data_IF_021948394198
#
_entry.id   IF_021948394198
#
_cell.length_a   1.000
_cell.length_b   1.000
_cell.length_c   1.000
_cell.angle_alpha   90.00
_cell.angle_beta   90.00
_cell.angle_gamma   90.00
#
_symmetry.space_group_name_H-M   'P 1'
#
loop_
_entity.id
_entity.type
_entity.pdbx_description
1 polymer ?
#
# COMPACT_ATOMS: atom_id res chain seq x y z
N UNK A 1 -0.26 -29.80 -0.90
CA UNK A 1 0.34 -28.90 -1.26
C UNK A 1 -1.27 -28.08 -1.49
N UNK A 2 -1.21 -26.53 -1.30
CA UNK A 2 -2.44 -25.34 -1.16
C UNK A 2 -2.05 -24.97 -2.32
N UNK A 3 -3.09 -24.22 -3.10
CA UNK A 3 -3.49 -23.96 -4.58
C UNK A 3 -3.19 -22.66 -4.33
N UNK A 4 -2.82 -21.86 -5.41
CA UNK A 4 -2.22 -20.10 -4.90
C UNK A 4 -3.86 -19.63 -4.46
N UNK A 5 -4.93 -19.81 -4.87
CA UNK A 5 -5.90 -19.19 -4.69
C UNK A 5 -6.55 -19.95 -2.91
N UNK A 6 -5.98 -20.75 -2.58
CA UNK A 6 -6.27 -20.86 -0.89
C UNK A 6 -5.07 -20.34 -0.31
N UNK A 7 -3.93 -20.01 -0.65
CA UNK A 7 -3.08 -19.32 -0.32
C UNK A 7 -2.81 -17.49 0.28
N UNK A 8 -4.04 -17.68 -1.41
CA UNK A 8 -4.14 -15.86 -1.10
C UNK A 8 -5.31 -15.59 -0.49
N UNK A 9 -6.22 -16.34 0.25
CA UNK A 9 -7.50 -15.90 0.86
C UNK A 9 -6.80 -16.37 2.68
N UNK A 10 -5.74 -17.13 2.91
CA UNK A 10 -5.18 -17.15 3.92
C UNK A 10 -4.80 -15.75 4.28
N UNK A 11 -3.44 -15.53 3.67
CA UNK A 11 -2.87 -14.30 3.37
C UNK A 11 -3.90 -12.97 3.89
N UNK A 12 -5.06 -12.81 2.90
CA UNK A 12 -5.74 -11.81 3.10
C UNK A 12 -6.38 -12.01 4.40
N UNK A 13 -6.72 -12.93 5.47
CA UNK A 13 -7.40 -13.23 6.42
C UNK A 13 -6.14 -13.11 7.50
N UNK A 14 -5.25 -13.06 7.46
CA UNK A 14 -4.47 -12.45 8.50
C UNK A 14 -3.51 -11.23 8.00
N UNK A 15 -4.22 -10.10 7.40
CA UNK A 15 -3.70 -9.25 6.71
C UNK A 15 -4.60 -8.03 7.87
N UNK A 16 -4.58 -6.99 8.05
CA UNK A 16 -5.12 -6.27 8.60
C UNK A 16 -5.91 -5.33 7.65
N UNK A 17 -7.18 -4.89 7.69
CA UNK A 17 -8.45 -4.58 7.56
C UNK A 17 -8.09 -2.76 6.89
N UNK A 18 -8.30 -2.56 5.54
CA UNK A 18 -7.63 -1.06 5.40
C UNK A 18 -8.82 -0.56 5.70
N UNK A 19 -10.09 -0.74 6.18
CA UNK A 19 -10.88 0.20 6.83
C UNK A 19 -10.67 0.61 8.30
N UNK A 20 -9.87 -0.14 8.85
CA UNK A 20 -10.05 -0.49 10.69
C UNK A 20 -8.97 0.41 11.05
N UNK A 21 -7.84 0.70 9.79
CA UNK A 21 -6.81 1.71 10.05
C UNK A 21 -7.33 3.23 10.67
N UNK A 22 -6.24 3.29 11.98
CA UNK A 22 -7.25 4.39 12.86
C UNK A 22 -5.96 5.47 13.27
N UNK A 23 -4.72 4.91 12.89
CA UNK A 23 -3.59 5.60 13.43
C UNK A 23 -2.85 5.27 14.81
N UNK A 24 -3.71 4.43 15.51
CA UNK A 24 -3.39 3.89 16.22
C UNK A 24 -2.39 2.29 16.47
N UNK A 25 -1.61 2.30 15.37
CA UNK A 25 -0.41 1.52 14.80
C UNK A 25 -0.03 1.80 13.53
N UNK A 26 1.57 1.39 13.85
CA UNK A 26 2.06 1.75 12.32
C UNK A 26 3.20 0.46 12.12
N UNK A 27 2.53 -0.74 12.83
CA UNK A 27 3.04 -2.03 12.66
C UNK A 27 1.83 -2.96 11.51
N UNK A 28 1.15 -1.96 10.88
CA UNK A 28 -0.16 -2.64 9.90
C UNK A 28 0.47 -3.97 9.05
N UNK A 29 0.39 -4.77 8.84
CA UNK A 29 0.50 -5.93 7.59
C UNK A 29 -0.75 -5.42 6.59
N UNK A 30 -0.48 -5.06 5.46
CA UNK A 30 -1.26 -5.42 4.30
C UNK A 30 -1.81 -6.04 3.01
N UNK A 31 -2.50 -6.53 2.62
CA UNK A 31 -2.09 -7.42 1.50
C UNK A 31 -2.85 -6.79 0.79
N UNK A 32 -2.39 -6.46 -0.58
CA UNK A 32 -3.19 -5.06 -1.16
C UNK A 32 -2.34 -5.70 -2.40
N UNK A 33 -3.40 -4.73 -3.33
CA UNK A 33 -3.31 -4.64 -5.05
C UNK A 33 -2.81 -2.97 -5.50
N UNK A 34 -1.70 -2.65 -5.62
CA UNK A 34 -1.43 -1.13 -6.61
C UNK A 34 -2.94 -1.33 -7.57
N UNK A 35 -3.68 -0.57 -7.25
CA UNK A 35 -4.62 -0.02 -8.67
C UNK A 35 -4.06 1.01 -9.49
N UNK A 36 -3.36 2.20 -8.95
CA UNK A 36 -2.81 2.80 -9.41
C UNK A 36 -1.37 3.63 -9.03
N UNK A 37 0.01 3.80 -9.61
CA UNK A 37 0.61 4.03 -9.21
C UNK A 37 1.05 5.22 -10.63
N UNK A 38 1.93 6.05 -9.84
CA UNK A 38 2.27 8.20 -11.03
C UNK A 38 3.32 8.32 -9.20
N UNK A 39 4.33 8.51 -10.11
CA UNK A 39 5.88 9.94 -9.53
C UNK A 39 5.24 10.93 -9.58
N UNK A 40 5.53 11.88 -8.68
CA UNK A 40 5.68 13.18 -8.27
C UNK A 40 7.05 13.78 -7.69
N UNK A 41 7.44 14.84 -8.67
CA UNK A 41 8.67 15.53 -8.58
C UNK A 41 9.58 15.43 -9.44
N UNK A 42 10.81 15.93 -9.38
CA UNK A 42 11.79 15.78 -10.20
C UNK A 42 12.58 14.56 -10.13
N UNK A 43 12.61 13.58 -11.64
CA UNK A 43 13.21 12.43 -11.38
C UNK A 43 14.78 12.33 -10.95
N UNK A 44 15.34 11.97 -9.94
CA UNK A 44 16.50 11.83 -9.64
C UNK A 44 16.76 12.62 -8.18
N UNK A 45 15.61 13.76 -7.55
CA UNK A 45 16.41 15.02 -6.96
C UNK A 45 14.82 14.81 -5.92
N UNK A 46 13.98 14.92 -6.32
CA UNK A 46 12.70 15.04 -5.19
C UNK A 46 11.81 13.79 -5.61
N UNK A 47 11.83 13.03 -6.34
CA UNK A 47 10.91 11.90 -6.87
C UNK A 47 10.69 11.19 -5.34
N UNK A 48 9.00 11.30 -5.78
CA UNK A 48 8.12 10.09 -5.00
C UNK A 48 7.20 9.63 -5.67
N UNK A 49 7.12 8.23 -5.04
CA UNK A 49 6.20 7.48 -5.39
C UNK A 49 5.30 7.62 -4.90
N UNK A 50 3.47 7.85 -5.49
CA UNK A 50 2.24 8.14 -4.66
C UNK A 50 1.14 6.56 -5.49
N UNK A 51 0.98 6.28 -4.60
CA UNK A 51 -0.21 4.75 -5.04
C UNK A 51 -1.54 4.66 -4.45
N UNK A 52 -2.69 4.27 -4.96
CA UNK A 52 -4.09 3.95 -4.39
C UNK A 52 -4.12 2.71 -4.33
N UNK A 53 -3.94 1.82 -3.13
CA UNK A 53 -3.88 0.36 -2.79
C UNK A 53 -5.20 0.12 -2.12
N UNK A 54 -5.67 -0.93 -2.89
CA UNK A 54 -6.98 -1.59 -3.00
C UNK A 54 -7.14 -3.14 -2.27
N UNK A 55 -8.21 -3.34 -1.62
CA UNK A 55 -7.91 -4.34 -0.76
C UNK A 55 -8.44 -5.79 -2.06
N UNK A 56 -7.98 -6.40 -2.15
CA UNK A 56 -8.10 -7.41 -3.41
C UNK A 56 -9.11 -8.58 -2.60
N UNK A 57 -10.50 -8.40 -3.13
CA UNK A 57 -11.39 -9.40 -3.25
C UNK A 57 -11.93 -10.06 -4.09
N UNK A 58 -12.07 -11.63 -4.36
CA UNK A 58 -12.30 -11.74 -6.14
C UNK A 58 -13.71 -11.11 -6.48
N UNK A 59 -14.11 -10.37 -6.14
CA UNK A 59 -15.82 -10.18 -5.90
C UNK A 59 -16.28 -8.88 -6.08
N UNK A 60 -15.09 -8.31 -5.20
CA UNK A 60 -15.63 -6.59 -4.94
C UNK A 60 -14.25 -6.09 -5.00
N UNK A 61 -14.40 -4.48 -5.12
CA UNK A 61 -13.63 -3.60 -5.10
C UNK A 61 -13.18 -3.27 -3.72
N UNK A 62 -12.73 -3.57 -2.82
CA UNK A 62 -11.99 -3.45 -1.56
C UNK A 62 -12.23 -1.35 -1.35
N UNK A 63 -12.08 -1.55 -0.18
CA UNK A 63 -11.73 -0.72 0.48
C UNK A 63 -10.39 0.15 -0.24
N UNK A 64 -9.73 1.47 -0.29
CA UNK A 64 -9.21 2.11 -0.92
C UNK A 64 -8.25 3.10 -0.04
N UNK A 65 -6.63 2.66 0.17
CA UNK A 65 -6.32 3.48 0.56
C UNK A 65 -5.28 4.20 -0.18
N UNK A 66 -4.37 5.85 -0.05
CA UNK A 66 -3.40 6.25 -0.43
C UNK A 66 -2.16 6.69 0.24
N UNK A 67 -1.25 5.73 -0.14
CA UNK A 67 0.28 5.18 -0.03
C UNK A 67 1.21 6.20 -0.59
N UNK A 68 1.98 7.35 -0.05
CA UNK A 68 3.59 7.18 -0.30
C UNK A 68 4.61 6.71 0.02
N UNK A 69 5.17 6.98 -1.10
CA UNK A 69 6.29 6.55 -0.90
C UNK A 69 7.56 7.54 -1.10
N UNK A 70 8.12 8.26 -0.21
CA UNK A 70 8.85 9.33 -0.58
C UNK A 70 10.41 9.14 -0.82
N UNK A 71 11.05 9.94 -1.36
CA UNK A 71 12.54 9.76 -1.97
C UNK A 71 13.58 8.77 -1.10
N UNK A 72 13.60 8.92 -0.16
CA UNK A 72 14.51 8.17 0.92
C UNK A 72 14.41 6.86 0.79
N UNK A 73 13.23 6.00 0.16
CA UNK A 73 12.75 5.04 0.61
C UNK A 73 12.21 4.76 -0.95
N UNK A 74 12.21 5.24 -2.23
CA UNK A 74 12.02 5.15 -3.56
C UNK A 74 12.59 4.18 -4.02
N UNK A 75 14.48 4.68 -3.82
CA UNK A 75 15.29 4.20 -4.78
C UNK A 75 15.31 2.42 -3.71
N UNK A 76 14.90 2.15 -3.00
CA UNK A 76 15.24 0.74 -2.22
C UNK A 76 13.80 0.05 -3.12
N UNK A 77 12.93 0.53 -3.34
CA UNK A 77 11.87 0.38 -3.88
C UNK A 77 11.09 0.33 -5.38
N UNK A 78 11.65 1.25 -5.77
CA UNK A 78 11.36 1.28 -7.21
C UNK A 78 10.73 0.51 -8.27
N UNK A 79 12.15 -0.26 -8.33
CA UNK A 79 12.15 -1.48 -9.03
C UNK A 79 10.77 -2.55 -9.17
N UNK A 80 10.44 -2.68 -8.00
CA UNK A 80 9.37 -3.63 -7.31
C UNK A 80 7.83 -3.24 -7.61
N UNK A 81 7.89 -1.89 -7.20
CA UNK A 81 6.36 -1.35 -7.53
C UNK A 81 5.48 -1.70 -9.05
N UNK A 82 4.68 -1.81 -9.08
CA UNK A 82 4.36 -1.91 -10.60
C UNK A 82 2.67 -1.87 -10.37
N UNK A 83 2.26 -1.11 -11.08
CA UNK A 83 0.54 -1.07 -11.27
C UNK A 83 -0.21 -2.40 -11.43
N UNK A 84 -1.32 -2.88 -10.76
CA UNK A 84 -1.43 -4.69 -11.19
C UNK A 84 -0.97 -5.06 -10.48
N UNK A 85 -0.52 -5.38 -9.63
CA UNK A 85 0.27 -6.21 -9.38
C UNK A 85 -0.42 -6.25 -7.22
N UNK A 86 0.32 -7.26 -6.91
CA UNK A 86 -0.74 -7.41 -5.46
C UNK A 86 0.61 -8.01 -4.63
N UNK A 87 0.48 -7.35 -3.29
CA UNK A 87 1.51 -7.18 -2.50
C UNK A 87 1.49 -7.30 -1.10
N UNK A 88 2.54 -7.69 -0.14
CA UNK A 88 2.16 -7.92 1.13
C UNK A 88 3.30 -6.77 1.68
N UNK A 89 2.56 -5.97 2.28
CA UNK A 89 3.19 -4.43 3.32
C UNK A 89 2.77 -4.72 4.05
N UNK A 90 4.15 -4.24 5.47
CA UNK A 90 4.37 -4.03 6.26
C UNK A 90 5.29 -2.53 6.86
N UNK A 91 4.58 -2.42 7.95
CA UNK A 91 5.30 -1.04 8.93
C UNK A 91 4.81 0.37 8.18
N UNK A 92 4.50 1.10 8.13
CA UNK A 92 4.19 2.11 8.02
C UNK A 92 3.73 3.55 8.64
N UNK A 93 4.10 4.54 8.29
CA UNK A 93 3.28 5.83 9.35
C UNK A 93 2.14 6.33 8.70
N UNK A 94 1.33 6.46 9.97
CA UNK A 94 -0.16 6.79 9.25
C UNK A 94 -0.48 7.85 9.51
N UNK A 95 -0.87 8.61 8.84
CA UNK A 95 -1.11 10.18 8.70
C UNK A 95 -2.69 10.24 8.27
N UNK A 96 -3.01 11.44 8.85
CA UNK A 96 -4.38 12.44 8.32
C UNK A 96 -4.49 12.29 6.89
N UNK A 97 -5.29 12.01 6.19
CA UNK A 97 -5.86 12.48 4.89
C UNK A 97 -6.52 13.76 4.65
N UNK A 98 -6.24 14.84 5.33
CA UNK A 98 -6.74 16.15 5.15
C UNK A 98 -6.64 16.88 4.39
N UNK A 99 -5.74 16.47 3.23
CA UNK A 99 -5.30 17.62 2.48
C UNK A 99 -6.32 17.94 1.56
N UNK A 100 -6.16 18.76 0.59
CA UNK A 100 -7.26 19.73 -0.18
C UNK A 100 -7.58 18.42 -1.14
N UNK A 101 -6.26 17.88 -1.63
CA UNK A 101 -6.88 16.95 -2.88
C UNK A 101 -6.74 15.39 -2.41
N UNK A 102 -7.55 14.73 -2.24
CA UNK A 102 -7.53 13.42 -1.53
C UNK A 102 -7.68 12.38 -2.54
N UNK A 103 -6.71 11.65 -2.60
CA UNK A 103 -7.07 10.44 -3.59
C UNK A 103 -8.13 9.40 -3.43
N UNK A 104 -8.47 9.01 -2.32
CA UNK A 104 -9.06 8.28 -1.86
C UNK A 104 -10.16 8.69 -0.57
N UNK A 105 -10.56 8.09 -0.23
CA UNK A 105 -12.17 8.86 0.70
C UNK A 105 -11.38 8.51 2.09
N UNK A 106 -10.36 7.12 2.29
CA UNK A 106 -9.96 6.84 3.61
C UNK A 106 -9.86 8.06 4.38
N UNK A 107 -9.66 8.15 5.89
CA UNK A 107 -9.68 9.58 6.50
C UNK A 107 -8.31 9.49 6.82
N UNK A 108 -7.65 8.03 6.66
CA UNK A 108 -6.06 8.01 7.06
C UNK A 108 -5.19 7.84 5.65
N UNK A 109 -4.09 8.40 5.48
CA UNK A 109 -2.81 7.74 4.13
C UNK A 109 -1.82 7.15 4.69
N UNK A 110 -1.01 6.40 3.99
CA UNK A 110 0.08 5.82 4.47
C UNK A 110 1.31 6.72 3.93
N UNK A 111 2.53 6.33 4.82
CA UNK A 111 3.48 6.51 4.16
C UNK A 111 5.07 5.50 4.11
N UNK A 112 5.53 5.16 3.50
CA UNK A 112 6.49 3.94 3.68
C UNK A 112 7.73 4.84 4.67
N UNK A 113 8.64 3.70 5.61
CA UNK A 113 9.47 3.76 6.35
C UNK A 113 10.10 3.22 6.29
N UNK A 114 11.41 3.35 6.93
CA UNK A 114 13.14 2.71 6.84
C UNK A 114 12.38 1.47 7.53
N UNK A 115 11.81 0.98 8.03
CA UNK A 115 11.17 -0.37 8.70
C UNK A 115 10.27 -1.02 7.43
N UNK A 116 9.73 -0.22 6.42
CA UNK A 116 8.31 -0.68 5.43
C UNK A 116 9.29 -1.90 4.76
N UNK A 117 8.59 -3.27 4.81
CA UNK A 117 8.73 -3.85 3.78
C UNK A 117 7.46 -4.45 3.15
N UNK A 118 8.53 -4.80 1.66
CA UNK A 118 7.25 -5.11 0.75
C UNK A 118 7.79 -6.13 -0.11
N UNK A 119 6.87 -6.91 -0.13
CA UNK A 119 6.98 -8.20 -0.78
C UNK A 119 6.20 -8.83 -2.08
N UNK A 120 6.47 -8.56 -3.03
CA UNK A 120 4.94 -9.01 -4.58
C UNK A 120 4.59 -10.83 -4.09
N UNK A 121 3.37 -10.25 -4.25
CA UNK A 121 2.81 -12.28 -3.95
C UNK A 121 1.90 -12.35 -5.34
N UNK A 122 2.23 -13.60 -6.21
CA UNK A 122 1.77 -13.69 -7.31
C UNK A 122 0.64 -14.99 -6.90
#
# INVERSE_FOLDING_TARGET
MYDSEFLFRLMACIANKIKTIDGSKETLKLFLRISELWFVGTPGRSEQAEMQLVRYFYYSQGDQIHVVCKQDQLKTWKMDLKEGCTYMMHNFRVCKNDGQFRVCDHPYKLTYIGVTVVRQCE
#
